data_IF_888429652515
#
_entry.id   IF_888429652515
#
_cell.length_a   1.000
_cell.length_b   1.000
_cell.length_c   1.000
_cell.angle_alpha   90.00
_cell.angle_beta   90.00
_cell.angle_gamma   90.00
#
_symmetry.space_group_name_H-M   'P 1'
#
loop_
_entity.id
_entity.type
_entity.pdbx_description
1 polymer ?
#
# COMPACT_ATOMS: atom_id res chain seq x y z
N UNK A 1 31.47 -33.21 -16.51
CA UNK A 1 30.33 -31.66 -17.52
C UNK A 1 29.93 -32.63 -18.20
N UNK A 2 28.23 -33.22 -18.04
CA UNK A 2 27.93 -33.80 -19.47
C UNK A 2 27.16 -33.25 -20.11
N UNK A 3 27.20 -33.46 -21.54
CA UNK A 3 26.46 -32.19 -22.45
C UNK A 3 25.30 -32.42 -22.57
N UNK A 4 25.12 -33.28 -22.24
CA UNK A 4 23.66 -34.32 -23.01
C UNK A 4 22.87 -34.29 -21.23
N UNK A 5 22.23 -34.07 -20.24
CA UNK A 5 21.20 -34.24 -19.55
C UNK A 5 20.26 -33.05 -19.49
N UNK A 6 18.96 -33.78 -20.00
CA UNK A 6 17.65 -33.42 -20.27
C UNK A 6 17.09 -32.67 -18.58
N UNK A 7 17.71 -32.82 -17.83
CA UNK A 7 17.37 -32.22 -15.86
C UNK A 7 18.31 -31.31 -16.17
N UNK A 8 18.90 -30.71 -16.76
CA UNK A 8 20.15 -29.20 -16.64
C UNK A 8 20.10 -28.43 -17.71
N UNK A 9 19.09 -27.09 -17.17
CA UNK A 9 19.47 -25.94 -18.05
C UNK A 9 20.07 -24.92 -17.24
N UNK A 10 20.78 -24.28 -18.60
CA UNK A 10 22.07 -23.40 -18.66
C UNK A 10 21.33 -22.06 -18.37
N UNK A 11 21.88 -21.28 -17.43
CA UNK A 11 21.82 -19.87 -17.49
C UNK A 11 23.37 -19.27 -18.48
N UNK A 12 22.55 -18.65 -19.06
CA UNK A 12 23.14 -17.78 -20.47
C UNK A 12 22.78 -16.00 -19.77
N UNK A 13 23.92 -15.28 -19.18
CA UNK A 13 24.20 -13.98 -18.78
C UNK A 13 22.37 -13.45 -18.25
N UNK A 14 22.12 -14.32 -16.92
CA UNK A 14 21.19 -13.67 -16.18
C UNK A 14 21.64 -12.89 -14.69
N UNK A 15 20.82 -12.07 -14.57
CA UNK A 15 21.40 -11.71 -12.92
C UNK A 15 21.00 -12.50 -11.83
N UNK A 16 21.81 -12.61 -11.19
CA UNK A 16 21.65 -13.68 -10.14
C UNK A 16 22.00 -14.06 -8.48
N UNK A 17 21.21 -13.53 -7.92
CA UNK A 17 21.25 -13.17 -6.32
C UNK A 17 21.54 -14.44 -5.61
N UNK A 18 22.63 -14.50 -4.63
CA UNK A 18 23.13 -15.53 -4.05
C UNK A 18 23.11 -15.47 -2.65
N UNK A 19 22.35 -15.62 -1.93
CA UNK A 19 22.46 -15.68 -0.85
C UNK A 19 23.04 -16.80 0.14
N UNK A 20 23.85 -16.41 0.77
CA UNK A 20 24.65 -17.37 2.05
C UNK A 20 23.96 -16.99 3.23
N UNK A 21 23.85 -18.22 3.88
CA UNK A 21 22.63 -18.68 5.19
C UNK A 21 24.04 -19.07 6.11
N UNK A 22 24.02 -19.29 7.41
CA UNK A 22 24.96 -19.50 8.50
C UNK A 22 24.02 -20.63 8.89
N UNK A 23 23.17 -20.69 9.26
CA UNK A 23 22.05 -22.41 9.23
C UNK A 23 21.16 -22.12 8.27
N UNK A 24 21.29 -23.53 8.15
CA UNK A 24 20.28 -24.66 7.42
C UNK A 24 18.89 -24.77 7.09
N UNK A 25 18.06 -23.43 6.00
CA UNK A 25 16.55 -23.61 5.94
C UNK A 25 15.69 -24.83 5.33
N UNK A 26 14.36 -24.91 5.44
CA UNK A 26 13.72 -25.70 4.47
C UNK A 26 13.89 -24.96 3.21
N UNK A 27 13.55 -25.92 2.39
CA UNK A 27 13.25 -24.85 0.78
C UNK A 27 12.12 -24.08 0.80
N UNK A 28 10.88 -24.05 1.92
CA UNK A 28 9.99 -23.16 1.81
C UNK A 28 10.33 -22.14 2.46
N UNK A 29 11.01 -22.09 3.75
CA UNK A 29 11.47 -20.99 4.69
C UNK A 29 12.46 -20.18 3.67
N UNK A 30 13.21 -20.99 3.00
CA UNK A 30 14.29 -19.95 2.19
C UNK A 30 13.38 -19.24 1.01
N UNK A 31 12.33 -19.68 0.41
CA UNK A 31 11.57 -18.82 -0.43
C UNK A 31 10.85 -17.60 0.20
N UNK A 32 10.14 -17.92 0.98
CA UNK A 32 9.31 -17.01 1.78
C UNK A 32 9.91 -16.09 2.52
N UNK A 33 11.09 -16.28 3.29
CA UNK A 33 11.64 -15.53 3.81
C UNK A 33 12.99 -14.87 3.15
N UNK A 34 13.17 -14.69 1.68
CA UNK A 34 14.29 -14.34 1.18
C UNK A 34 13.79 -14.14 -0.55
N UNK A 35 13.61 -15.15 -1.08
CA UNK A 35 13.31 -15.02 -2.45
C UNK A 35 12.21 -14.46 -2.74
N UNK A 36 11.14 -14.35 -2.00
CA UNK A 36 9.91 -13.72 -2.47
C UNK A 36 10.02 -12.00 -2.19
N UNK A 37 10.39 -11.83 -1.01
CA UNK A 37 10.71 -10.14 -0.46
C UNK A 37 11.93 -9.86 -1.23
N UNK A 38 12.67 -10.61 -1.56
CA UNK A 38 13.86 -9.96 -3.13
C UNK A 38 12.77 -9.77 -4.45
N UNK A 39 12.17 -10.78 -4.95
CA UNK A 39 10.90 -10.69 -6.25
C UNK A 39 10.55 -9.57 -5.75
N UNK A 40 9.79 -9.02 -4.43
CA UNK A 40 8.56 -7.87 -4.32
C UNK A 40 9.42 -6.85 -4.47
N UNK A 41 10.58 -6.38 -3.67
CA UNK A 41 11.51 -5.72 -4.21
C UNK A 41 12.07 -5.40 -5.40
N UNK A 42 12.36 -6.31 -6.11
CA UNK A 42 12.63 -6.08 -7.44
C UNK A 42 11.45 -5.38 -8.62
N UNK A 43 10.47 -6.07 -7.81
CA UNK A 43 9.00 -5.71 -8.46
C UNK A 43 8.71 -3.92 -8.30
N UNK A 44 8.60 -3.53 -7.00
CA UNK A 44 8.54 -2.21 -6.52
C UNK A 44 9.30 -1.49 -7.25
N UNK A 45 11.01 -1.27 -7.45
CA UNK A 45 11.65 -0.69 -7.66
C UNK A 45 11.49 -0.76 -9.42
N UNK A 46 11.29 -1.63 -10.20
CA UNK A 46 10.54 -1.55 -11.57
C UNK A 46 9.35 -1.16 -11.79
N UNK A 47 8.38 -1.83 -10.61
CA UNK A 47 6.94 -1.30 -11.57
C UNK A 47 6.27 -2.94 -12.23
N UNK A 48 7.18 -3.77 -12.14
CA UNK A 48 6.71 -5.07 -13.04
C UNK A 48 6.89 -5.98 -12.17
N UNK A 49 5.82 -7.21 -12.45
CA UNK A 49 6.10 -8.20 -12.11
C UNK A 49 7.47 -9.11 -12.28
N UNK A 50 7.56 -10.17 -11.59
CA UNK A 50 9.52 -10.77 -11.90
C UNK A 50 8.91 -11.62 -11.62
N UNK A 51 9.41 -12.62 -12.54
CA UNK A 51 9.25 -14.11 -12.90
C UNK A 51 10.60 -14.77 -11.63
N UNK A 52 10.00 -16.22 -11.50
CA UNK A 52 11.56 -16.69 -10.68
C UNK A 52 11.90 -18.04 -11.99
N UNK A 53 12.94 -17.41 -13.06
CA UNK A 53 13.46 -18.17 -13.82
C UNK A 53 14.30 -19.40 -13.54
N UNK A 54 15.04 -19.10 -12.32
CA UNK A 54 15.99 -20.25 -11.79
C UNK A 54 16.20 -19.83 -10.20
N UNK A 55 16.17 -20.87 -9.90
CA UNK A 55 16.61 -21.37 -8.53
C UNK A 55 17.72 -22.30 -8.41
N UNK A 56 19.09 -22.58 -7.18
CA UNK A 56 19.42 -23.49 -7.28
C UNK A 56 19.81 -23.18 -5.83
N UNK A 57 19.94 -24.93 -4.91
CA UNK A 57 20.22 -24.48 -3.67
C UNK A 57 21.64 -25.64 -3.12
N UNK A 58 22.03 -25.44 -2.14
CA UNK A 58 22.83 -26.60 -1.70
C UNK A 58 22.59 -27.28 -0.46
N UNK A 59 22.25 -28.38 -0.26
CA UNK A 59 21.52 -29.36 0.58
C UNK A 59 22.44 -29.69 1.48
N UNK A 60 22.28 -29.43 2.68
CA UNK A 60 23.20 -29.72 4.20
C UNK A 60 23.85 -31.21 4.32
N UNK A 61 23.00 -32.22 3.43
CA UNK A 61 23.76 -33.26 3.35
C UNK A 61 24.45 -33.87 2.54
N UNK A 62 24.14 -33.30 0.73
CA UNK A 62 25.22 -33.65 -0.01
C UNK A 62 25.53 -32.09 -0.91
N UNK A 63 27.04 -32.23 -1.22
CA UNK A 63 27.49 -31.38 -1.48
C UNK A 63 27.17 -30.79 -3.28
N UNK A 64 27.24 -29.51 -3.69
CA UNK A 64 27.14 -29.46 -5.07
C UNK A 64 25.58 -28.18 -5.05
N UNK A 65 25.47 -28.04 -6.16
CA UNK A 65 23.93 -26.92 -6.66
C UNK A 65 23.43 -28.21 -7.16
N UNK A 66 22.10 -28.13 -6.93
CA UNK A 66 20.54 -28.49 -6.68
C UNK A 66 19.82 -27.66 -7.86
N UNK A 67 19.29 -27.90 -8.48
CA UNK A 67 18.25 -26.84 -9.36
C UNK A 67 16.69 -27.21 -8.55
N UNK A 68 15.80 -26.42 -8.60
CA UNK A 68 14.84 -26.86 -8.03
C UNK A 68 13.42 -26.66 -9.09
N UNK A 69 13.00 -27.36 -9.43
CA UNK A 69 11.90 -27.11 -10.35
C UNK A 69 10.32 -26.76 -9.67
N UNK A 70 9.74 -26.12 -10.51
CA UNK A 70 8.74 -26.26 -9.72
C UNK A 70 7.42 -25.57 -10.80
N UNK A 71 6.24 -25.36 -10.65
CA UNK A 71 5.23 -24.27 -11.36
C UNK A 71 5.42 -23.23 -11.58
N UNK A 72 5.95 -22.60 -10.03
CA UNK A 72 6.42 -20.72 -10.31
C UNK A 72 7.54 -20.60 -10.66
N UNK A 73 7.85 -21.81 -11.25
CA UNK A 73 9.75 -21.43 -11.92
C UNK A 73 9.63 -21.49 -13.22
N UNK A 74 9.55 -20.19 -13.80
CA UNK A 74 8.87 -20.55 -15.57
C UNK A 74 9.89 -21.04 -15.82
N UNK A 75 11.61 -21.17 -16.08
CA UNK A 75 12.64 -22.05 -16.24
C UNK A 75 13.07 -21.20 -18.05
N UNK A 76 11.92 -19.86 -18.22
CA UNK A 76 12.24 -19.50 -19.62
C UNK A 76 13.98 -18.90 -19.37
N UNK A 77 14.04 -18.80 -20.89
CA UNK A 77 15.60 -18.48 -20.44
C UNK A 77 15.68 -16.83 -20.55
N UNK A 78 16.19 -16.31 -19.60
CA UNK A 78 16.33 -14.83 -19.55
C UNK A 78 18.07 -14.51 -20.10
N UNK A 79 17.24 -13.69 -20.91
CA UNK A 79 18.05 -13.11 -22.09
C UNK A 79 18.33 -11.46 -21.69
N UNK A 80 19.49 -11.13 -20.85
CA UNK A 80 19.50 -9.78 -20.44
C UNK A 80 20.16 -8.71 -21.82
N UNK A 81 19.53 -7.76 -22.02
CA UNK A 81 20.38 -7.21 -23.59
C UNK A 81 20.35 -5.55 -22.17
N UNK A 82 20.99 -5.31 -22.53
CA UNK A 82 21.33 -3.41 -22.52
C UNK A 82 20.16 -2.56 -23.09
N UNK A 83 19.39 -2.60 -23.77
CA UNK A 83 18.48 -2.16 -24.40
C UNK A 83 17.38 -2.30 -23.15
N UNK A 84 17.15 -3.79 -22.86
CA UNK A 84 16.14 -3.82 -21.96
C UNK A 84 16.09 -3.02 -20.57
N UNK A 85 17.79 -3.10 -20.70
CA UNK A 85 18.54 -2.33 -18.68
C UNK A 85 18.11 -0.86 -18.84
N UNK A 86 18.26 -0.55 -20.27
CA UNK A 86 18.46 0.72 -20.45
C UNK A 86 16.83 1.63 -20.90
N UNK A 87 16.05 0.69 -20.67
CA UNK A 87 14.75 0.83 -21.17
C UNK A 87 13.85 0.31 -19.65
N UNK A 88 14.35 -0.40 -18.66
CA UNK A 88 13.85 -0.62 -17.76
C UNK A 88 14.38 0.48 -16.58
N UNK A 89 13.17 1.64 -16.45
CA UNK A 89 12.47 2.57 -15.62
C UNK A 89 12.69 2.35 -14.26
N UNK A 90 14.00 1.55 -14.10
CA UNK A 90 14.10 1.31 -12.35
C UNK A 90 13.88 2.33 -11.77
N UNK A 91 13.27 2.83 -10.18
CA UNK A 91 13.48 3.47 -9.28
C UNK A 91 14.77 2.99 -8.38
N UNK A 92 15.40 2.14 -8.45
CA UNK A 92 16.79 1.37 -7.91
C UNK A 92 17.49 1.17 -8.43
N UNK A 93 19.07 2.02 -8.33
CA UNK A 93 20.18 1.06 -8.71
C UNK A 93 20.95 0.87 -7.40
N UNK A 94 21.18 -0.07 -7.01
CA UNK A 94 21.21 -0.72 -5.58
C UNK A 94 22.60 -0.53 -5.34
N UNK A 95 23.61 -0.39 -6.24
CA UNK A 95 24.92 -0.25 -6.38
C UNK A 95 25.68 1.62 -6.45
N UNK A 96 24.71 2.22 -6.85
CA UNK A 96 24.83 3.42 -6.87
C UNK A 96 24.29 4.31 -5.96
N UNK A 97 23.00 3.50 -5.78
CA UNK A 97 22.37 4.61 -4.70
C UNK A 97 22.69 3.66 -2.46
N UNK A 98 23.62 2.75 -2.87
CA UNK A 98 24.92 2.92 -2.05
C UNK A 98 23.36 1.70 -0.95
N UNK A 99 22.82 0.70 -1.74
CA UNK A 99 21.64 -0.09 -0.95
C UNK A 99 22.32 -1.22 -0.84
N UNK A 100 21.80 -1.89 0.45
CA UNK A 100 21.84 -3.29 0.43
C UNK A 100 20.43 -4.26 0.41
N UNK A 101 20.76 -4.90 -0.76
CA UNK A 101 19.56 -5.92 -0.69
C UNK A 101 19.01 -6.81 0.14
N UNK A 102 20.41 -7.12 0.89
CA UNK A 102 20.05 -7.85 2.36
C UNK A 102 19.34 -7.15 3.05
N UNK A 103 19.90 -6.27 3.69
CA UNK A 103 18.68 -4.72 4.50
C UNK A 103 17.74 -4.58 3.89
N UNK A 104 17.26 -4.44 2.41
CA UNK A 104 15.72 -4.52 1.96
C UNK A 104 15.19 -5.34 2.31
N UNK A 105 15.56 -6.48 1.78
CA UNK A 105 14.51 -7.81 2.05
C UNK A 105 14.24 -7.91 3.54
N UNK A 106 15.40 -7.69 4.45
CA UNK A 106 15.33 -7.59 6.11
C UNK A 106 13.94 -7.13 6.46
N UNK A 107 14.10 -5.68 5.77
CA UNK A 107 13.04 -4.70 5.73
C UNK A 107 11.60 -5.25 5.51
N UNK A 108 11.66 -5.33 4.83
CA UNK A 108 10.63 -6.17 4.38
C UNK A 108 9.53 -7.33 4.71
N UNK A 109 10.85 -8.41 5.35
CA UNK A 109 9.84 -9.28 6.33
C UNK A 109 9.18 -8.58 7.67
N UNK A 110 10.20 -7.77 8.02
CA UNK A 110 10.04 -6.96 9.38
C UNK A 110 8.23 -5.93 8.97
N UNK A 111 8.06 -6.06 7.57
CA UNK A 111 6.81 -4.99 7.40
C UNK A 111 6.16 -6.40 7.87
N UNK A 112 6.18 -7.69 7.37
CA UNK A 112 5.00 -8.44 7.22
C UNK A 112 5.22 -9.84 8.49
N UNK A 113 6.12 -9.21 9.22
CA UNK A 113 6.16 -10.07 10.62
C UNK A 113 5.21 -9.17 11.20
N UNK A 114 5.13 -7.48 11.21
CA UNK A 114 4.20 -6.32 11.87
C UNK A 114 2.77 -6.62 11.46
N UNK A 115 2.59 -7.31 10.46
CA UNK A 115 1.16 -7.33 9.72
C UNK A 115 0.72 -6.23 9.06
N UNK A 116 2.40 -5.25 8.39
CA UNK A 116 1.90 -4.07 8.14
C UNK A 116 0.76 -3.47 6.63
N UNK A 117 0.26 -3.14 6.71
CA UNK A 117 -1.03 -2.75 5.50
C UNK A 117 -0.55 -3.08 4.14
N UNK A 118 0.72 -2.53 3.99
CA UNK A 118 1.29 -2.09 2.81
C UNK A 118 1.82 -3.60 2.40
N UNK A 119 2.44 -4.32 3.41
CA UNK A 119 2.51 -5.45 2.87
C UNK A 119 1.15 -6.76 2.87
N UNK A 120 0.93 -6.69 3.23
CA UNK A 120 -0.86 -7.54 3.64
C UNK A 120 -1.92 -7.08 2.36
N UNK A 121 -1.53 -5.58 2.05
CA UNK A 121 -2.49 -5.21 0.94
C UNK A 121 -1.35 -5.40 -0.55
N UNK A 122 -0.76 -4.10 -0.81
CA UNK A 122 0.01 -4.31 -1.89
C UNK A 122 0.91 -4.99 -2.23
N UNK A 123 1.40 -5.71 -1.16
CA UNK A 123 2.37 -6.81 -1.51
C UNK A 123 2.04 -8.06 -1.75
N UNK A 124 0.83 -8.65 -1.89
CA UNK A 124 0.00 -10.14 -2.37
C UNK A 124 -0.38 -9.32 -3.79
N UNK A 125 -0.44 -8.58 -4.48
CA UNK A 125 -0.72 -7.91 -5.94
C UNK A 125 0.88 -7.86 -7.06
N UNK A 126 1.71 -7.57 -6.17
CA UNK A 126 3.06 -7.14 -6.64
C UNK A 126 3.32 -8.48 -7.92
N UNK A 127 2.67 -9.60 -7.75
CA UNK A 127 2.64 -10.77 -8.80
C UNK A 127 1.70 -11.09 -9.60
N UNK A 128 0.73 -9.88 -9.57
CA UNK A 128 -0.93 -10.71 -10.16
C UNK A 128 -0.68 -9.40 -11.61
N UNK A 129 -0.86 -10.04 -12.93
CA UNK A 129 -0.41 -9.80 -13.95
C UNK A 129 -1.36 -8.97 -14.60
N UNK A 130 -2.89 -9.65 -14.38
CA UNK A 130 -3.90 -9.21 -14.90
C UNK A 130 -4.95 -9.07 -14.05
N UNK A 131 -4.72 -8.03 -13.14
CA UNK A 131 -5.81 -7.19 -12.60
C UNK A 131 -6.57 -6.34 -13.25
N UNK A 132 -8.15 -6.31 -13.48
CA UNK A 132 -9.14 -5.11 -14.02
C UNK A 132 -8.66 -4.01 -13.46
N UNK A 133 -8.39 -2.55 -13.76
CA UNK A 133 -8.55 -1.46 -13.19
C UNK A 133 -9.13 -0.80 -12.27
N UNK A 134 -10.29 -1.40 -11.88
CA UNK A 134 -11.67 -1.37 -10.42
C UNK A 134 -10.83 -2.16 -9.76
N UNK A 135 -9.82 -3.17 -9.74
CA UNK A 135 -9.86 -3.88 -8.77
C UNK A 135 -8.36 -3.58 -8.08
N UNK A 136 -7.80 -3.14 -9.07
CA UNK A 136 -6.57 -2.47 -8.77
C UNK A 136 -6.88 -0.90 -7.89
N UNK A 137 -7.50 -0.03 -8.43
CA UNK A 137 -8.03 0.85 -7.89
C UNK A 137 -8.09 0.96 -6.51
N UNK A 138 -8.95 -0.18 -6.08
CA UNK A 138 -9.82 -0.08 -4.81
C UNK A 138 -8.37 -0.56 -4.01
N UNK A 139 -8.09 -1.57 -4.18
CA UNK A 139 -6.84 -2.28 -3.48
C UNK A 139 -5.53 -1.34 -3.20
N UNK A 140 -5.31 -0.22 -4.25
CA UNK A 140 -4.38 1.07 -4.06
C UNK A 140 -4.59 2.34 -3.05
N UNK A 141 -6.01 2.63 -3.01
CA UNK A 141 -6.78 2.99 -2.10
C UNK A 141 -6.42 2.67 -0.73
N UNK A 142 -7.13 1.27 -0.58
CA UNK A 142 -6.97 0.64 0.42
C UNK A 142 -5.53 0.44 1.21
N UNK A 143 -4.25 0.28 0.22
CA UNK A 143 -2.68 0.23 0.58
C UNK A 143 -2.26 1.60 1.25
N UNK A 144 -2.95 2.59 0.81
CA UNK A 144 -2.86 4.55 1.23
C UNK A 144 -3.56 4.40 2.30
N UNK A 145 -4.74 4.10 2.51
CA UNK A 145 -5.80 4.42 3.52
C UNK A 145 -5.01 3.77 4.95
N UNK A 146 -4.60 2.09 4.96
CA UNK A 146 -3.81 1.27 5.27
C UNK A 146 -2.67 1.57 6.10
N UNK A 147 -2.22 2.06 4.85
CA UNK A 147 -0.41 2.52 5.63
C UNK A 147 -0.57 3.93 6.39
N UNK A 148 -1.68 5.10 5.85
CA UNK A 148 -1.98 6.14 6.84
C UNK A 148 -1.96 5.83 8.32
N UNK A 149 -2.93 4.65 8.31
CA UNK A 149 -3.70 4.04 9.40
C UNK A 149 -2.78 3.69 10.48
N UNK A 150 -1.73 2.98 9.89
CA UNK A 150 -0.83 2.49 10.56
C UNK A 150 0.05 3.31 11.32
N UNK A 151 0.46 4.22 10.51
CA UNK A 151 1.73 5.47 10.71
C UNK A 151 0.79 6.56 11.72
N UNK A 152 -0.42 6.45 11.55
CA UNK A 152 -0.84 8.09 12.53
C UNK A 152 -1.84 6.74 13.49
N UNK A 153 -1.61 5.50 13.77
CA UNK A 153 -2.15 5.20 14.79
C UNK A 153 -2.43 5.24 16.37
N UNK A 154 -1.07 5.78 16.84
CA UNK A 154 -1.05 6.13 18.28
C UNK A 154 -1.84 7.82 18.74
N UNK A 155 -1.53 8.39 17.52
CA UNK A 155 -1.98 9.71 17.37
C UNK A 155 -3.36 9.59 17.76
N UNK A 156 -4.14 8.79 16.91
CA UNK A 156 -5.54 8.72 16.36
C UNK A 156 -6.46 8.03 17.92
N UNK A 157 -5.22 7.08 18.61
CA UNK A 157 -5.90 6.53 19.88
C UNK A 157 -6.08 7.48 20.72
N UNK A 158 -4.94 8.64 20.80
CA UNK A 158 -4.96 9.80 21.85
C UNK A 158 -6.07 10.66 21.48
N UNK A 159 -6.63 10.75 20.15
CA UNK A 159 -7.59 11.43 19.69
C UNK A 159 -8.71 10.46 20.41
N UNK A 160 -9.00 9.57 19.77
CA UNK A 160 -10.19 8.74 20.45
C UNK A 160 -10.57 8.91 22.08
N UNK A 161 -9.56 9.15 22.66
CA UNK A 161 -9.35 9.38 24.26
C UNK A 161 -9.87 10.44 24.87
N UNK A 162 -9.58 11.99 23.72
CA UNK A 162 -9.99 13.09 23.85
C UNK A 162 -11.14 13.29 23.82
N UNK A 163 -11.79 12.99 22.36
CA UNK A 163 -12.78 12.76 22.13
C UNK A 163 -14.20 12.05 22.81
N UNK A 164 -13.28 11.04 23.64
CA UNK A 164 -14.49 10.29 23.91
C UNK A 164 -14.45 10.86 25.66
N UNK A 165 -13.75 11.31 26.32
CA UNK A 165 -13.76 12.33 27.11
C UNK A 165 -14.67 14.13 26.78
N UNK A 166 -14.57 14.41 26.01
CA UNK A 166 -15.20 15.49 25.63
C UNK A 166 -17.13 15.25 25.36
N UNK A 167 -16.80 14.30 24.57
CA UNK A 167 -18.55 13.48 24.52
C UNK A 167 -19.29 13.19 25.56
N UNK A 168 -18.47 12.61 27.00
CA UNK A 168 -18.59 11.95 28.01
C UNK A 168 -19.32 13.70 28.99
N UNK A 169 -18.03 14.09 28.61
CA UNK A 169 -18.49 15.76 29.39
C UNK A 169 -19.61 16.41 28.48
N UNK A 170 -19.40 16.55 27.29
CA UNK A 170 -20.85 17.09 27.00
C UNK A 170 -22.18 16.18 27.57
N UNK A 171 -22.22 15.03 27.43
CA UNK A 171 -23.43 14.75 27.79
C UNK A 171 -23.61 14.62 29.25
N UNK A 172 -22.86 14.74 29.98
CA UNK A 172 -22.94 15.00 31.55
C UNK A 172 -23.53 16.39 32.06
N UNK A 173 -23.04 17.40 31.07
CA UNK A 173 -23.79 18.60 31.14
C UNK A 173 -24.61 18.61 30.41
N UNK A 174 -25.91 18.19 29.56
CA UNK A 174 -27.09 18.03 29.24
C UNK A 174 -27.64 17.40 30.13
N UNK A 175 -27.52 16.75 31.24
CA UNK A 175 -28.08 15.57 32.00
C UNK A 175 -29.01 16.47 32.80
N UNK A 176 -28.65 17.65 33.66
CA UNK A 176 -29.43 18.92 34.31
C UNK A 176 -30.14 19.40 33.80
N UNK A 177 -29.86 20.05 32.25
CA UNK A 177 -30.71 20.55 30.80
C UNK A 177 -31.69 20.16 31.20
N UNK A 178 -32.10 18.38 30.86
CA UNK A 178 -33.17 17.75 30.91
C UNK A 178 -33.92 17.73 31.72
N UNK A 179 -34.64 18.59 32.22
CA UNK A 179 -35.72 18.85 33.37
C UNK A 179 -36.22 17.49 33.57
N UNK A 180 -35.86 17.11 34.73
CA UNK A 180 -36.90 15.93 35.63
C UNK A 180 -38.40 16.41 35.56
N UNK A 181 -39.29 16.32 34.81
CA UNK A 181 -40.76 16.67 35.39
C UNK A 181 -41.28 15.41 36.37
N UNK A 182 -40.91 16.83 37.94
CA UNK A 182 -41.88 16.73 39.14
C UNK A 182 -40.53 17.46 39.71
N UNK A 183 -40.95 18.78 40.13
CA UNK A 183 -42.13 19.30 41.19
C UNK A 183 -42.03 20.78 40.84
N UNK A 184 -43.32 20.96 41.02
CA UNK A 184 -44.12 22.38 40.89
C UNK A 184 -43.56 23.81 41.47
N UNK A 185 -43.12 24.62 40.56
CA UNK A 185 -43.02 26.10 40.78
C UNK A 185 -40.76 26.00 40.91
N UNK A 186 -40.85 26.59 39.64
CA UNK A 186 -39.93 27.03 39.18
C UNK A 186 -39.67 27.29 37.85
N UNK A 187 -40.32 28.90 37.05
CA UNK A 187 -40.03 29.53 35.69
C UNK A 187 -38.53 29.14 35.22
N UNK A 188 -37.98 27.91 34.98
CA UNK A 188 -36.94 27.44 34.19
C UNK A 188 -37.20 26.82 32.72
N UNK A 189 -37.25 27.69 31.74
CA UNK A 189 -37.48 27.07 30.57
C UNK A 189 -37.01 25.96 30.21
N UNK A 190 -37.80 24.60 29.80
CA UNK A 190 -37.11 23.37 30.09
C UNK A 190 -36.54 23.40 28.11
N UNK A 191 -34.76 23.44 28.22
CA UNK A 191 -34.39 23.48 26.88
C UNK A 191 -34.50 22.59 26.62
N UNK A 192 -34.31 21.07 26.78
CA UNK A 192 -34.02 19.84 26.08
C UNK A 192 -34.95 19.37 26.63
N UNK A 193 -35.83 18.21 25.98
CA UNK A 193 -36.67 17.21 26.10
C UNK A 193 -35.44 15.72 26.72
N UNK A 194 -36.17 15.11 27.76
CA UNK A 194 -35.67 13.23 27.47
C UNK A 194 -35.51 13.19 25.73
N UNK A 195 -36.36 13.44 25.42
CA UNK A 195 -36.20 12.70 23.83
C UNK A 195 -35.37 13.02 23.02
N UNK A 196 -34.71 14.65 23.39
CA UNK A 196 -33.52 15.43 22.68
C UNK A 196 -32.22 14.69 23.07
N UNK A 197 -32.61 14.53 23.95
CA UNK A 197 -30.93 13.68 25.44
C UNK A 197 -30.64 12.53 24.23
N UNK A 198 -31.56 11.67 24.10
CA UNK A 198 -31.61 10.27 23.46
C UNK A 198 -31.26 10.20 22.14
N UNK A 199 -31.57 11.79 21.59
CA UNK A 199 -31.50 12.00 20.18
C UNK A 199 -29.71 12.18 20.04
N UNK A 200 -29.62 13.18 20.64
CA UNK A 200 -28.06 13.25 20.90
C UNK A 200 -27.34 12.26 20.72
N UNK A 201 -27.32 11.57 22.19
CA UNK A 201 -26.53 10.58 22.37
C UNK A 201 -26.79 9.40 21.29
N UNK A 202 -27.42 9.15 20.74
CA UNK A 202 -27.34 8.14 19.33
C UNK A 202 -27.03 9.15 18.37
N UNK A 203 -26.93 10.41 17.91
CA UNK A 203 -26.38 10.51 16.79
C UNK A 203 -24.95 11.47 17.03
N UNK A 204 -24.92 11.88 18.52
CA UNK A 204 -23.43 12.14 18.30
C UNK A 204 -22.32 11.07 18.05
N UNK A 205 -21.04 11.36 17.41
CA UNK A 205 -20.43 10.34 16.29
C UNK A 205 -19.44 9.89 18.12
N UNK A 206 -19.27 8.72 18.42
CA UNK A 206 -18.75 7.92 18.55
C UNK A 206 -17.47 7.64 19.29
N UNK A 207 -16.94 7.94 17.47
CA UNK A 207 -15.26 8.62 17.33
C UNK A 207 -15.20 9.92 16.64
N UNK A 208 -14.12 10.27 16.73
CA UNK A 208 -13.52 11.17 16.17
C UNK A 208 -14.09 11.08 14.59
N UNK A 209 -14.01 12.59 14.07
CA UNK A 209 -13.85 11.75 12.14
C UNK A 209 -13.03 11.61 11.78
N UNK A 210 -12.64 10.67 10.92
CA UNK A 210 -11.54 10.42 10.18
C UNK A 210 -12.26 10.62 8.62
N UNK A 211 -11.61 10.92 7.38
CA UNK A 211 -11.83 10.63 5.96
C UNK A 211 -10.94 10.37 5.57
N UNK A 212 -11.37 9.63 4.21
CA UNK A 212 -10.09 9.27 3.18
C UNK A 212 -9.54 10.40 2.67
N UNK A 213 -9.86 11.77 2.51
CA UNK A 213 -9.47 12.89 2.08
C UNK A 213 -8.42 13.25 2.53
N UNK A 214 -8.66 13.56 3.78
CA UNK A 214 -7.49 13.86 4.89
C UNK A 214 -6.02 12.68 4.84
N UNK A 215 -6.74 11.47 4.88
CA UNK A 215 -5.21 10.78 4.54
C UNK A 215 -4.98 10.13 3.35
N UNK A 216 -5.55 10.75 2.04
CA UNK A 216 -4.59 10.58 0.86
C UNK A 216 -3.63 11.58 0.81
N UNK A 217 -4.83 12.95 1.43
CA UNK A 217 -3.26 14.27 1.17
C UNK A 217 -2.12 13.67 2.11
N UNK A 218 -2.25 13.43 3.14
CA UNK A 218 -1.23 13.32 4.40
C UNK A 218 0.10 12.30 3.61
N UNK A 219 -0.70 11.23 3.01
CA UNK A 219 -0.11 10.45 2.36
C UNK A 219 1.04 11.14 0.96
N UNK A 220 0.15 11.58 0.28
CA UNK A 220 0.68 12.38 -0.85
C UNK A 220 2.13 13.65 0.20
N UNK A 221 1.66 14.09 0.56
CA UNK A 221 2.66 15.52 1.21
C UNK A 221 3.92 14.89 1.97
N UNK A 222 3.62 13.52 2.32
CA UNK A 222 5.11 12.65 3.30
C UNK A 222 5.96 12.35 2.27
N UNK A 223 5.43 12.37 0.89
CA UNK A 223 6.47 12.35 -0.28
C UNK A 223 7.43 13.24 -0.86
N UNK A 224 8.97 13.15 -1.12
CA UNK A 224 9.29 13.90 -2.11
C UNK A 224 8.89 14.82 -3.11
N UNK A 225 7.98 13.85 -3.59
CA UNK A 225 7.30 14.46 -5.05
C UNK A 225 5.79 14.18 -4.65
N UNK A 226 4.89 15.32 -4.62
CA UNK A 226 3.16 15.32 -4.67
C UNK A 226 2.54 14.54 -5.76
N UNK A 227 2.25 13.65 -6.39
CA UNK A 227 2.09 12.93 -7.11
C UNK A 227 0.27 12.91 -7.51
N UNK A 228 -0.31 13.63 -6.37
CA UNK A 228 -1.72 14.53 -6.53
C UNK A 228 -1.65 14.96 -7.73
N UNK A 229 -0.46 16.05 -7.95
CA UNK A 229 -0.85 17.13 -9.08
C UNK A 229 -0.59 16.62 -10.38
N UNK A 230 0.11 15.35 -10.37
CA UNK A 230 -0.35 14.38 -11.42
C UNK A 230 -1.53 13.65 -11.76
N UNK A 231 -2.09 12.98 -10.90
CA UNK A 231 -3.75 12.85 -10.80
C UNK A 231 -4.60 14.09 -11.14
N UNK A 232 -4.34 15.00 -10.91
CA UNK A 232 -5.85 16.26 -11.39
C UNK A 232 -5.66 16.22 -12.69
N UNK A 233 -4.40 15.95 -13.52
CA UNK A 233 -4.45 16.67 -14.78
C UNK A 233 -5.24 15.20 -15.92
N UNK A 234 -5.24 13.93 -15.15
CA UNK A 234 -6.51 12.79 -15.95
C UNK A 234 -7.21 13.53 -15.97
N UNK A 235 -7.68 12.62 -17.01
CA UNK A 235 -9.57 12.79 -17.81
C UNK A 235 -10.42 12.33 -16.19
N UNK A 236 -10.18 11.66 -15.60
CA UNK A 236 -11.36 11.06 -14.66
C UNK A 236 -11.76 12.33 -13.62
N UNK A 237 -10.17 12.71 -13.01
CA UNK A 237 -9.97 13.58 -11.54
C UNK A 237 -10.90 14.38 -12.42
N UNK A 238 -9.86 15.25 -13.91
CA UNK A 238 -10.09 16.66 -14.20
C UNK A 238 -11.75 16.60 -14.34
N UNK A 239 -12.34 15.44 -14.40
CA UNK A 239 -13.95 15.40 -15.30
C UNK A 239 -14.83 15.89 -13.85
N UNK A 240 -14.21 15.07 -12.84
CA UNK A 240 -15.02 15.46 -11.55
C UNK A 240 -14.97 16.31 -10.75
N UNK A 241 -13.67 16.95 -11.24
CA UNK A 241 -13.48 18.91 -10.71
C UNK A 241 -13.81 19.55 -11.40
N UNK A 242 -14.10 19.91 -12.73
CA UNK A 242 -14.90 20.71 -13.51
C UNK A 242 -16.40 20.64 -13.88
N UNK A 243 -17.08 19.25 -12.76
CA UNK A 243 -18.41 19.18 -12.32
C UNK A 243 -18.85 19.57 -11.22
N UNK A 244 -17.28 20.22 -10.19
CA UNK A 244 -17.87 20.34 -8.86
C UNK A 244 -18.19 19.68 -7.88
N UNK A 245 -18.19 18.37 -8.43
CA UNK A 245 -18.27 17.15 -7.59
C UNK A 245 -17.76 16.36 -6.89
N UNK A 246 -16.53 17.42 -7.36
CA UNK A 246 -15.35 16.70 -6.06
C UNK A 246 -14.61 18.45 -6.33
N UNK A 247 -13.95 18.84 -4.97
CA UNK A 247 -12.94 19.86 -4.51
C UNK A 247 -11.73 19.94 -4.75
N UNK A 248 -11.24 18.56 -4.72
CA UNK A 248 -9.61 18.16 -4.87
C UNK A 248 -9.41 16.74 -5.15
N UNK A 249 -8.24 16.36 -5.76
CA UNK A 249 -7.98 15.42 -6.15
C UNK A 249 -8.16 14.27 -5.21
N UNK A 250 -8.11 14.08 -3.93
CA UNK A 250 -8.28 13.21 -3.00
C UNK A 250 -9.94 13.30 -3.15
N UNK A 251 -10.78 13.86 -2.85
CA UNK A 251 -11.82 14.07 -2.76
C UNK A 251 -12.59 13.77 -4.30
N UNK A 252 -11.79 13.52 -5.16
CA UNK A 252 -12.48 13.26 -6.40
C UNK A 252 -12.00 11.03 -6.26
N UNK A 253 -10.76 10.85 -5.65
CA UNK A 253 -10.42 9.60 -5.42
C UNK A 253 -11.50 8.82 -4.37
N UNK A 254 -11.92 9.47 -3.16
CA UNK A 254 -13.12 8.79 -2.69
C UNK A 254 -14.39 8.63 -3.58
N UNK A 255 -14.88 9.54 -4.00
CA UNK A 255 -16.13 9.39 -4.52
C UNK A 255 -15.71 8.59 -6.02
N UNK A 256 -14.16 8.03 -6.33
CA UNK A 256 -14.56 6.74 -7.05
C UNK A 256 -14.76 5.88 -6.65
N UNK A 257 -14.15 6.07 -5.20
CA UNK A 257 -13.90 4.51 -4.52
C UNK A 257 -15.20 4.33 -4.02
N UNK A 258 -16.23 5.13 -3.67
CA UNK A 258 -17.39 4.79 -3.27
C UNK A 258 -17.59 4.54 -3.78
N UNK A 259 -18.67 4.92 -5.42
CA UNK A 259 -18.62 4.50 -6.59
C UNK A 259 -18.69 3.10 -6.83
N UNK A 260 -16.91 2.81 -7.42
CA UNK A 260 -16.71 1.28 -7.32
C UNK A 260 -17.30 0.07 -6.38
N UNK A 261 -16.76 0.83 -4.96
CA UNK A 261 -17.10 0.05 -4.51
C UNK A 261 -18.50 -0.59 -3.89
N UNK A 262 -19.44 0.57 -4.09
CA UNK A 262 -21.14 0.20 -4.10
C UNK A 262 -21.69 -0.18 -5.15
N UNK A 263 -20.68 -0.07 -6.40
CA UNK A 263 -21.56 -0.74 -7.73
C UNK A 263 -22.40 0.29 -8.08
N UNK A 264 -22.55 1.97 -7.42
CA UNK A 264 -23.43 2.87 -7.88
C UNK A 264 -23.06 3.43 -9.24
N UNK A 265 -22.07 3.19 -9.96
CA UNK A 265 -21.19 3.89 -10.59
C UNK A 265 -20.25 3.58 -11.78
N UNK A 266 -20.09 2.95 -12.88
CA UNK A 266 -18.65 2.66 -13.41
C UNK A 266 -18.05 3.31 -13.95
N UNK A 267 -17.11 3.26 -14.58
CA UNK A 267 -15.73 4.52 -15.29
C UNK A 267 -15.45 3.61 -16.28
N UNK A 268 -15.00 3.76 -17.88
CA UNK A 268 -14.48 3.28 -18.45
C UNK A 268 -12.67 3.53 -18.16
N UNK A 269 -12.71 1.74 -18.25
CA UNK A 269 -11.57 1.12 -17.81
C UNK A 269 -10.29 1.97 -18.57
N UNK A 270 -10.05 2.48 -19.51
CA UNK A 270 -8.61 3.17 -19.92
C UNK A 270 -8.73 4.48 -18.83
N UNK A 271 -10.04 5.33 -18.68
CA UNK A 271 -9.88 6.38 -17.73
C UNK A 271 -9.50 5.95 -16.11
N UNK A 272 -9.86 4.80 -15.74
CA UNK A 272 -9.42 4.12 -14.31
C UNK A 272 -8.08 3.74 -14.47
N UNK A 273 -7.43 3.17 -15.50
CA UNK A 273 -6.16 2.59 -15.93
C UNK A 273 -4.82 3.56 -15.34
N UNK A 274 -5.61 5.08 -16.07
CA UNK A 274 -4.28 6.11 -16.18
C UNK A 274 -4.26 6.28 -15.09
N UNK A 275 -5.44 6.66 -13.80
CA UNK A 275 -5.41 6.83 -12.24
C UNK A 275 -4.80 5.90 -11.85
N UNK A 276 -5.07 4.85 -11.98
CA UNK A 276 -3.92 3.13 -11.34
C UNK A 276 -2.81 3.58 -11.33
N UNK A 277 -2.41 3.70 -12.72
CA UNK A 277 -1.07 3.76 -12.94
C UNK A 277 -0.25 4.80 -11.77
N UNK A 278 -1.07 6.42 -11.78
CA UNK A 278 0.07 7.11 -11.15
C UNK A 278 -0.34 6.86 -10.07
N UNK A 279 -1.56 5.88 -9.54
CA UNK A 279 -1.65 5.61 -7.81
C UNK A 279 -0.39 4.37 -7.50
N UNK A 280 -0.65 3.18 -8.20
CA UNK A 280 1.00 2.34 -8.27
C UNK A 280 2.24 2.84 -8.16
N UNK A 281 2.68 4.25 -8.66
CA UNK A 281 3.47 5.05 -8.25
C UNK A 281 3.56 5.60 -6.95
N UNK A 282 2.50 6.14 -6.87
CA UNK A 282 2.44 6.34 -5.17
C UNK A 282 2.75 5.53 -4.19
N UNK A 283 2.41 4.35 -4.35
CA UNK A 283 2.09 3.37 -3.72
C UNK A 283 3.72 3.12 -3.62
N UNK A 284 3.90 2.85 -4.45
CA UNK A 284 5.67 2.04 -5.22
C UNK A 284 6.50 3.26 -4.00
N UNK A 285 6.50 4.29 -4.29
CA UNK A 285 6.97 5.40 -3.52
C UNK A 285 7.19 5.23 -2.02
N UNK A 286 5.74 5.26 -1.29
CA UNK A 286 6.09 4.84 -0.01
C UNK A 286 5.96 3.63 0.13
N UNK A 287 6.47 2.98 -0.30
CA UNK A 287 6.90 0.88 -0.44
C UNK A 287 8.75 1.16 -0.30
N UNK A 288 9.02 1.93 -0.62
CA UNK A 288 10.75 2.46 -1.03
C UNK A 288 11.35 3.32 -0.07
N UNK A 289 9.60 4.41 0.60
CA UNK A 289 10.26 4.82 1.70
C UNK A 289 10.06 4.24 2.76
N UNK A 290 9.43 2.91 2.98
CA UNK A 290 8.88 2.24 4.08
C UNK A 290 10.21 1.07 4.10
N UNK A 291 11.06 0.89 3.00
CA UNK A 291 12.00 -0.01 3.09
C UNK A 291 13.31 0.91 3.41
N UNK A 292 13.35 2.45 3.57
CA UNK A 292 13.75 3.74 3.93
C UNK A 292 15.34 3.64 2.75
N UNK A 293 14.78 3.74 1.59
CA UNK A 293 15.02 4.26 0.38
C UNK A 293 15.29 5.73 0.87
N UNK A 294 16.62 6.79 0.10
CA UNK A 294 16.65 7.54 0.38
C UNK A 294 16.11 8.59 -0.62
N UNK A 295 15.06 10.06 -0.23
CA UNK A 295 14.41 10.89 -0.97
C UNK A 295 15.21 10.74 -2.93
N UNK A 296 16.40 10.98 -3.50
CA UNK A 296 16.11 10.53 -4.71
C UNK A 296 15.69 9.56 -5.05
N UNK A 297 15.57 8.06 -4.29
CA UNK A 297 15.15 7.06 -4.99
C UNK A 297 13.90 6.85 -5.00
N UNK A 298 13.79 7.53 -3.97
CA UNK A 298 11.64 7.46 -4.06
C UNK A 298 11.30 8.52 -5.06
N UNK A 299 12.24 9.59 -5.40
CA UNK A 299 11.60 10.75 -6.43
C UNK A 299 11.19 10.14 -7.93
N UNK A 300 12.46 9.53 -8.29
CA UNK A 300 12.66 8.79 -9.37
C UNK A 300 11.52 7.83 -9.90
N UNK A 301 10.39 7.33 -8.58
CA UNK A 301 9.02 6.73 -9.30
C UNK A 301 8.49 7.83 -10.18
N UNK A 302 7.95 8.90 -10.22
CA UNK A 302 7.65 9.70 -10.67
C UNK A 302 8.22 10.11 -12.19
N UNK A 303 9.13 9.50 -12.09
CA UNK A 303 10.05 10.03 -13.72
C UNK A 303 10.98 11.37 -13.32
N UNK A 304 12.07 11.54 -14.09
CA UNK A 304 12.78 13.34 -14.55
C UNK A 304 11.84 13.78 -14.91
N UNK A 305 11.34 15.59 -14.25
CA UNK A 305 10.32 16.56 -15.16
C UNK A 305 11.41 16.75 -15.97
#
# INVERSE_FOLDING_TARGET
>A
MRTTDAFEFRLRFSPVATLQLEESLTLRGLVDEYVEPLRRFVAIATGKAQDLTYLAVELEAESGWFQVFGTAITQEPYESSSDAVRGASSAVSAYEDDLSLLELVSRWRDLEAKHHPLAETYGSMLHAEDQHPRSRFLLLIQALEGMHGAETREQYEDQVKVHTQRRTALLEKLQPLAGESSTEEETGTEILTDADRRFLKKFLMKRPISNLDGALSAMASSLPVNGMDALKKTVLVKGLLSSERAESAPAALRIVRNDLAHGNRGYPSDDLDEVVTLLEQIVRAHALRLLGCPDPVVSRVFGDD
#
